data_IF_177917234011
#
_entry.id   IF_177917234011
#
_cell.length_a   1.000
_cell.length_b   1.000
_cell.length_c   1.000
_cell.angle_alpha   90.00
_cell.angle_beta   90.00
_cell.angle_gamma   90.00
#
_symmetry.space_group_name_H-M   'P 1'
#
loop_
_entity.id
_entity.type
_entity.pdbx_description
1 polymer ?
#
# COMPACT_ATOMS: atom_id res chain seq x y z
N UNK A 1 12.47 9.17 -13.19
CA UNK A 1 11.97 8.49 -12.40
C UNK A 1 11.19 7.20 -12.82
N UNK A 2 11.38 6.17 -12.83
CA UNK A 2 11.42 5.04 -13.45
C UNK A 2 10.07 4.20 -13.30
N UNK A 3 9.73 3.85 -11.79
CA UNK A 3 8.18 3.78 -11.21
C UNK A 3 8.73 3.73 -9.88
N UNK A 4 7.34 4.34 -9.30
CA UNK A 4 6.81 4.74 -7.91
C UNK A 4 6.26 3.32 -7.13
N UNK A 5 6.61 2.95 -6.33
CA UNK A 5 5.44 2.00 -4.80
C UNK A 5 5.42 2.89 -3.98
N UNK A 6 4.09 3.59 -3.54
CA UNK A 6 4.05 4.51 -2.82
C UNK A 6 4.66 5.49 -2.65
N UNK A 7 5.90 5.14 -1.35
CA UNK A 7 6.66 6.63 -1.45
C UNK A 7 8.25 5.96 -1.54
N UNK A 8 8.80 4.88 -2.34
CA UNK A 8 9.26 4.33 -2.81
C UNK A 8 9.55 4.48 -4.32
N UNK A 9 10.57 5.89 -4.60
CA UNK A 9 11.06 5.60 -5.85
C UNK A 9 12.00 4.97 -6.77
N UNK A 10 11.44 3.84 -7.28
CA UNK A 10 12.85 3.61 -7.98
C UNK A 10 13.03 4.18 -9.32
N UNK A 11 14.77 4.77 -8.73
CA UNK A 11 15.47 5.69 -9.77
C UNK A 11 16.74 4.39 -10.55
N UNK A 12 17.27 5.27 -11.24
CA UNK A 12 18.63 4.89 -11.73
C UNK A 12 19.99 4.99 -10.80
N UNK A 13 19.81 5.87 -9.75
CA UNK A 13 20.71 6.14 -8.65
C UNK A 13 20.43 5.10 -7.50
N UNK A 14 18.99 5.01 -7.48
CA UNK A 14 18.85 4.21 -6.05
C UNK A 14 18.60 2.91 -6.08
N UNK A 15 17.56 2.35 -6.84
CA UNK A 15 17.02 0.85 -7.00
C UNK A 15 16.48 0.81 -8.64
N UNK A 16 18.13 0.78 -9.93
CA UNK A 16 17.30 0.12 -11.41
C UNK A 16 16.43 -1.06 -10.83
N UNK A 17 15.69 -1.41 -11.82
CA UNK A 17 14.78 -2.00 -12.46
C UNK A 17 15.30 -2.34 -13.55
N UNK A 18 15.30 -3.65 -14.51
CA UNK A 18 16.08 -4.11 -15.37
C UNK A 18 14.99 -4.35 -16.38
N UNK A 19 13.70 -5.35 -15.34
CA UNK A 19 12.90 -6.31 -16.28
C UNK A 19 11.62 -5.74 -15.65
N UNK A 20 10.55 -5.90 -16.09
CA UNK A 20 9.35 -5.67 -15.59
C UNK A 20 8.41 -6.80 -16.34
N UNK A 21 7.82 -7.52 -15.56
CA UNK A 21 7.04 -8.75 -15.67
C UNK A 21 5.74 -8.91 -15.44
N UNK A 22 4.66 -7.96 -15.99
CA UNK A 22 3.30 -8.01 -15.97
C UNK A 22 2.36 -9.31 -16.22
N UNK A 23 2.17 -10.23 -14.91
CA UNK A 23 1.31 -11.18 -15.25
C UNK A 23 -0.29 -10.82 -14.81
N UNK A 24 -0.86 -10.73 -15.89
CA UNK A 24 -2.34 -10.69 -15.37
C UNK A 24 -3.26 -11.88 -16.35
N UNK A 25 -4.15 -12.36 -14.97
CA UNK A 25 -4.81 -14.02 -15.64
C UNK A 25 -6.15 -13.35 -15.40
N UNK A 26 -7.05 -13.70 -16.15
CA UNK A 26 -8.83 -13.70 -16.54
C UNK A 26 -9.46 -14.54 -16.13
N UNK A 27 -10.74 -14.67 -15.98
CA UNK A 27 -11.02 -15.85 -15.28
C UNK A 27 -12.48 -16.38 -16.46
N UNK A 28 -12.02 -16.93 -17.01
CA UNK A 28 -13.57 -17.74 -17.82
C UNK A 28 -13.88 -18.76 -17.64
N UNK A 29 -14.92 -19.49 -17.38
CA UNK A 29 -15.67 -20.79 -17.66
C UNK A 29 -15.93 -21.30 -18.61
N UNK A 30 -15.54 -22.38 -18.73
CA UNK A 30 -16.26 -23.38 -19.83
C UNK A 30 -17.39 -23.89 -19.88
N UNK A 31 -17.89 -23.85 -21.06
CA UNK A 31 -19.38 -24.63 -20.70
C UNK A 31 -19.38 -25.47 -21.95
N UNK A 32 -19.02 -26.58 -21.80
CA UNK A 32 -19.80 -27.43 -23.08
C UNK A 32 -20.69 -28.04 -23.25
N UNK A 33 -20.94 -28.39 -24.71
CA UNK A 33 -22.09 -28.53 -25.72
C UNK A 33 -22.41 -29.66 -26.49
N UNK A 34 -22.67 -30.56 -26.57
CA UNK A 34 -22.83 -31.47 -27.47
C UNK A 34 -23.01 -31.27 -28.83
N UNK A 35 -21.51 -31.27 -29.37
CA UNK A 35 -21.82 -31.40 -30.76
C UNK A 35 -21.29 -30.26 -31.53
N UNK A 36 -20.89 -29.02 -30.70
CA UNK A 36 -20.67 -27.67 -30.83
C UNK A 36 -19.60 -27.47 -30.35
N UNK A 37 -18.86 -26.50 -30.27
CA UNK A 37 -17.72 -25.85 -29.70
C UNK A 37 -18.34 -25.26 -28.38
N UNK A 38 -17.22 -25.48 -27.12
CA UNK A 38 -17.16 -25.01 -26.28
C UNK A 38 -17.61 -23.41 -25.63
N UNK A 39 -18.27 -22.98 -25.24
CA UNK A 39 -18.76 -21.88 -25.09
C UNK A 39 -18.12 -21.21 -23.64
N UNK A 40 -17.12 -19.79 -24.13
CA UNK A 40 -16.12 -19.53 -22.93
C UNK A 40 -17.37 -18.35 -22.50
N UNK A 41 -17.95 -18.28 -21.17
CA UNK A 41 -17.95 -17.25 -20.45
C UNK A 41 -17.04 -16.23 -19.42
N UNK A 42 -17.08 -15.48 -19.80
CA UNK A 42 -15.98 -14.16 -19.08
C UNK A 42 -16.98 -13.89 -17.56
N UNK A 43 -15.86 -14.14 -16.66
CA UNK A 43 -16.75 -14.24 -15.19
C UNK A 43 -15.74 -12.46 -14.45
N UNK A 44 -14.48 -12.33 -15.06
CA UNK A 44 -13.58 -11.01 -14.71
C UNK A 44 -12.03 -11.52 -14.84
N UNK A 45 -11.73 -10.30 -14.04
CA UNK A 45 -10.40 -10.26 -13.87
C UNK A 45 -10.05 -11.08 -12.49
N UNK A 46 -8.37 -12.16 -13.14
CA UNK A 46 -8.33 -13.12 -12.32
C UNK A 46 -7.01 -11.97 -11.05
N UNK A 47 -6.25 -12.85 -10.90
CA UNK A 47 -4.55 -12.70 -10.57
C UNK A 47 -4.06 -11.89 -10.94
N UNK A 48 -3.29 -10.64 -10.41
CA UNK A 48 -2.11 -9.76 -11.47
C UNK A 48 -1.29 -9.45 -10.68
N UNK A 49 -0.34 -10.33 -10.98
CA UNK A 49 1.13 -10.10 -10.67
C UNK A 49 2.08 -9.60 -11.19
N UNK A 50 2.98 -8.74 -10.77
CA UNK A 50 3.73 -8.20 -11.02
C UNK A 50 5.41 -8.11 -10.64
N UNK A 51 6.15 -8.95 -11.38
CA UNK A 51 7.48 -9.30 -10.61
C UNK A 51 8.56 -7.97 -11.30
N UNK A 52 9.25 -7.04 -10.22
CA UNK A 52 10.23 -6.21 -10.95
C UNK A 52 11.31 -7.15 -10.51
N UNK A 53 12.30 -7.38 -11.39
CA UNK A 53 13.91 -7.53 -10.72
C UNK A 53 14.98 -6.58 -11.41
N UNK A 54 16.03 -6.55 -10.77
CA UNK A 54 17.03 -5.77 -10.98
C UNK A 54 18.56 -6.06 -10.41
N UNK A 55 19.24 -5.33 -10.68
CA UNK A 55 20.76 -5.43 -9.94
C UNK A 55 21.09 -4.30 -9.51
N UNK A 56 21.59 -4.25 -7.91
CA UNK A 56 22.06 -3.12 -7.39
C UNK A 56 23.57 -3.40 -7.21
N UNK A 57 24.39 -2.14 -7.63
CA UNK A 57 25.84 -2.39 -7.26
C UNK A 57 25.97 -1.12 -5.78
N UNK A 58 26.45 -1.52 -4.90
CA UNK A 58 26.23 -0.77 -3.73
C UNK A 58 27.18 0.32 -3.44
N UNK A 59 28.23 0.08 -3.76
CA UNK A 59 29.40 1.32 -4.48
C UNK A 59 28.84 2.45 -5.18
N UNK A 60 28.06 2.18 -6.31
CA UNK A 60 27.43 3.02 -6.94
C UNK A 60 25.86 3.37 -6.76
N UNK A 61 25.23 2.50 -6.03
CA UNK A 61 24.05 2.88 -5.88
C UNK A 61 23.40 2.69 -4.62
N UNK A 62 24.23 2.82 -3.51
CA UNK A 62 23.80 2.70 -2.12
C UNK A 62 22.88 1.98 -1.52
N UNK A 63 22.64 0.93 -2.33
CA UNK A 63 21.68 -0.30 -2.75
C UNK A 63 21.26 -0.85 -0.92
N UNK A 64 21.62 -1.05 -0.20
CA UNK A 64 21.80 -2.06 1.14
C UNK A 64 20.20 -0.81 2.09
N UNK A 65 20.55 0.65 2.05
CA UNK A 65 19.58 1.01 2.74
C UNK A 65 18.03 0.89 1.97
N UNK A 66 18.10 0.81 0.72
CA UNK A 66 17.01 0.93 -0.10
C UNK A 66 16.16 -0.26 -0.11
N UNK A 67 16.85 -1.23 0.06
CA UNK A 67 16.53 -2.90 0.28
C UNK A 67 15.88 -3.35 1.30
N UNK A 68 16.45 -2.34 2.34
CA UNK A 68 16.21 -2.23 4.17
C UNK A 68 14.81 -1.31 4.20
N UNK A 69 14.29 -0.87 3.40
CA UNK A 69 12.95 0.08 3.09
C UNK A 69 12.35 -0.62 2.43
N UNK A 70 12.55 -1.05 1.61
CA UNK A 70 11.32 -2.59 0.67
C UNK A 70 11.04 -3.34 1.61
N UNK A 71 12.01 -4.26 2.48
CA UNK A 71 11.65 -5.11 3.63
C UNK A 71 11.04 -4.69 4.28
N UNK A 72 10.87 -3.37 5.16
CA UNK A 72 10.26 -2.68 6.24
C UNK A 72 8.95 -2.25 5.39
N UNK A 73 8.95 -1.66 4.15
CA UNK A 73 7.11 -1.80 3.53
C UNK A 73 6.92 -3.38 3.30
N UNK A 74 7.11 -4.47 2.82
CA UNK A 74 6.87 -5.71 3.03
C UNK A 74 6.39 -6.03 4.17
N UNK A 75 6.99 -5.86 5.68
CA UNK A 75 6.97 -6.39 6.81
C UNK A 75 5.85 -5.18 7.20
N UNK A 76 5.47 -4.19 6.55
CA UNK A 76 4.03 -3.56 7.03
C UNK A 76 2.76 -3.97 6.69
N UNK A 77 2.58 -4.89 5.91
CA UNK A 77 1.74 -5.26 5.19
C UNK A 77 1.05 -4.33 4.35
N UNK A 78 0.85 -3.42 4.60
CA UNK A 78 -0.04 -2.55 3.46
C UNK A 78 -0.21 -2.74 2.16
N UNK A 79 -1.01 -2.67 1.41
CA UNK A 79 -1.86 -1.99 -0.05
C UNK A 79 -0.40 -0.52 -0.63
N UNK A 80 0.12 -0.72 -1.36
CA UNK A 80 0.94 0.65 -1.91
C UNK A 80 0.47 0.83 -3.48
N UNK A 81 0.05 2.33 -3.33
CA UNK A 81 -0.08 2.62 -5.06
C UNK A 81 1.29 2.61 -6.13
N UNK A 82 0.94 1.70 -6.96
CA UNK A 82 2.16 1.56 -8.36
C UNK A 82 1.33 2.52 -9.35
N UNK A 83 2.68 2.94 -9.36
CA UNK A 83 2.60 4.32 -10.31
C UNK A 83 3.97 4.07 -11.31
N UNK A 84 3.69 3.93 -12.77
CA UNK A 84 5.09 3.80 -14.06
C UNK A 84 5.56 5.47 -14.07
N UNK A 85 6.81 5.18 -14.13
CA UNK A 85 7.39 6.84 -14.12
C UNK A 85 7.04 7.04 -15.72
N UNK A 86 6.49 6.19 -16.39
CA UNK A 86 5.83 6.68 -17.76
C UNK A 86 4.30 7.43 -17.83
N UNK A 87 3.99 7.40 -17.06
CA UNK A 87 2.69 7.78 -16.04
C UNK A 87 1.25 6.76 -16.28
N UNK A 88 1.67 5.26 -16.48
CA UNK A 88 0.76 4.45 -16.05
C UNK A 88 0.75 4.19 -14.80
N UNK A 89 -1.14 4.58 -14.60
CA UNK A 89 -0.98 3.95 -12.73
C UNK A 89 -1.53 2.16 -13.03
N UNK A 90 -1.14 1.22 -12.18
CA UNK A 90 -1.10 0.22 -11.88
C UNK A 90 -2.55 -0.26 -10.65
N UNK A 91 -2.13 1.01 -9.95
CA UNK A 91 -3.03 0.27 -8.69
C UNK A 91 -2.88 0.05 -7.79
N UNK A 92 -3.27 -0.63 -6.79
CA UNK A 92 -2.78 -1.23 -5.83
C UNK A 92 -2.45 -2.49 -5.05
N UNK A 93 -1.54 -3.04 -5.13
CA UNK A 93 -0.18 -3.69 -4.71
C UNK A 93 0.09 -4.09 -3.74
N UNK A 94 0.57 -5.36 -2.66
CA UNK A 94 0.85 -5.67 -1.96
C UNK A 94 2.30 -6.75 -2.25
N UNK A 95 3.42 -6.33 -1.34
CA UNK A 95 4.73 -6.96 -1.44
C UNK A 95 4.42 -8.51 -0.94
N UNK A 96 4.25 -9.85 -2.04
CA UNK A 96 4.09 -10.61 -1.10
C UNK A 96 5.44 -11.55 -1.19
N UNK A 97 6.79 -11.09 -2.32
CA UNK A 97 7.91 -11.79 -1.68
C UNK A 97 9.08 -10.66 -2.13
N UNK A 98 10.37 -10.69 -1.44
CA UNK A 98 11.31 -10.34 -1.59
C UNK A 98 12.39 -11.39 -1.68
N UNK A 99 13.31 -11.40 -3.11
CA UNK A 99 14.22 -12.09 -2.86
C UNK A 99 15.46 -11.18 -3.25
N UNK A 100 16.64 -11.24 -2.23
CA UNK A 100 17.64 -10.99 -2.44
C UNK A 100 18.95 -11.47 -2.46
N UNK A 101 19.78 -11.53 -3.65
CA UNK A 101 21.16 -12.80 -4.03
C UNK A 101 21.81 -11.81 -4.29
N UNK A 102 22.89 -11.90 -3.32
CA UNK A 102 24.33 -11.78 -2.72
C UNK A 102 25.41 -12.11 -3.08
N UNK A 103 26.28 -11.50 -3.99
CA UNK A 103 27.33 -12.07 -4.77
C UNK A 103 28.52 -10.91 -4.80
N UNK A 104 29.96 -11.38 -5.05
CA UNK A 104 31.25 -11.00 -5.03
C UNK A 104 30.90 -10.32 -3.84
N UNK A 105 31.78 -10.82 -2.33
CA UNK A 105 31.81 -10.35 -1.45
C UNK A 105 33.65 -9.62 -1.31
N UNK A 106 33.21 -8.36 -0.45
CA UNK A 106 35.02 -8.09 -0.16
C UNK A 106 35.06 -8.53 0.61
N UNK A 107 36.59 -8.66 1.26
CA UNK A 107 36.87 -9.41 2.34
C UNK A 107 36.32 -8.76 3.73
N UNK A 108 35.85 -7.93 3.55
CA UNK A 108 34.60 -6.98 4.76
C UNK A 108 33.09 -7.52 4.95
N UNK A 109 33.15 -8.95 3.90
CA UNK A 109 31.63 -9.33 4.03
C UNK A 109 30.60 -8.41 3.31
N UNK A 110 30.78 -7.38 2.96
CA UNK A 110 29.80 -6.07 2.28
C UNK A 110 30.03 -7.01 0.71
N UNK A 111 28.78 -6.91 -0.04
CA UNK A 111 28.38 -7.80 -1.38
C UNK A 111 28.97 -6.46 -2.46
N UNK A 112 29.24 -6.51 -3.47
CA UNK A 112 29.61 -5.90 -4.93
C UNK A 112 28.40 -5.87 -5.38
N UNK A 113 27.02 -6.88 -5.58
CA UNK A 113 26.53 -7.21 -6.12
C UNK A 113 25.48 -7.68 -5.89
N UNK A 114 24.21 -7.29 -5.93
CA UNK A 114 22.67 -7.75 -5.08
C UNK A 114 21.82 -7.93 -5.92
N UNK A 115 21.24 -9.18 -6.60
CA UNK A 115 20.39 -8.87 -7.53
C UNK A 115 18.92 -9.43 -6.60
N UNK A 116 18.45 -8.20 -7.04
CA UNK A 116 16.82 -8.35 -5.98
C UNK A 116 15.57 -8.31 -7.19
N UNK A 117 14.74 -9.25 -6.82
CA UNK A 117 13.15 -9.68 -7.09
C UNK A 117 12.17 -9.24 -6.09
N UNK A 118 11.55 -8.27 -6.54
CA UNK A 118 10.20 -8.48 -5.79
C UNK A 118 9.17 -8.85 -6.76
N UNK A 119 7.80 -9.42 -5.76
CA UNK A 119 6.93 -9.74 -6.25
C UNK A 119 5.69 -9.13 -5.71
N UNK A 120 4.82 -8.68 -6.46
CA UNK A 120 3.73 -8.16 -5.97
C UNK A 120 2.70 -8.27 -6.51
N UNK A 121 1.23 -8.40 -5.96
CA UNK A 121 0.36 -8.61 -6.67
C UNK A 121 -0.43 -7.58 -5.97
N UNK A 122 -1.85 -7.63 -6.91
CA UNK A 122 -2.41 -6.78 -7.10
C UNK A 122 -3.58 -6.46 -5.90
N UNK A 123 -3.68 -5.84 -5.00
CA UNK A 123 -4.78 -6.21 -4.14
C UNK A 123 -6.13 -5.47 -4.53
N UNK A 124 -6.70 -6.54 -4.97
CA UNK A 124 -8.56 -6.15 -4.95
C UNK A 124 -9.12 -5.14 -4.44
N UNK A 125 -8.77 -4.64 -3.80
CA UNK A 125 -9.66 -3.71 -2.99
C UNK A 125 -10.45 -2.91 -3.92
N UNK A 126 -11.64 -3.67 -4.28
CA UNK A 126 -13.04 -2.08 -4.58
C UNK A 126 -12.39 -1.44 -4.02
N UNK A 127 -12.11 0.03 -4.78
CA UNK A 127 -11.88 1.43 -4.01
C UNK A 127 -12.75 1.70 -2.90
N UNK A 128 -13.93 1.18 -3.10
CA UNK A 128 -15.23 1.75 -2.17
C UNK A 128 -15.09 0.68 -1.05
N UNK A 129 -14.20 -0.19 -0.65
CA UNK A 129 -13.76 -0.89 0.54
C UNK A 129 -13.32 -0.25 1.58
N UNK A 130 -11.94 0.61 0.83
CA UNK A 130 -10.97 1.23 1.34
C UNK A 130 -11.43 2.72 1.53
N UNK A 131 -12.32 3.34 0.85
CA UNK A 131 -12.72 4.73 1.01
C UNK A 131 -13.71 4.45 1.93
N UNK A 132 -14.57 3.13 2.45
CA UNK A 132 -14.93 2.42 3.63
C UNK A 132 -14.27 2.64 4.78
N UNK A 133 -12.95 1.99 5.00
CA UNK A 133 -12.14 2.29 5.69
C UNK A 133 -11.76 3.44 6.24
N UNK A 134 -11.29 4.23 5.20
CA UNK A 134 -10.92 5.86 5.68
C UNK A 134 -12.39 6.64 6.04
N UNK A 135 -13.23 6.38 5.78
CA UNK A 135 -14.43 7.39 6.18
C UNK A 135 -14.83 6.72 7.83
N UNK A 136 -14.88 5.32 7.94
CA UNK A 136 -15.03 5.15 9.12
C UNK A 136 -13.91 5.44 10.26
N UNK A 137 -12.98 5.80 9.76
CA UNK A 137 -11.88 6.36 10.87
C UNK A 137 -12.25 7.94 10.60
N UNK A 138 -12.67 8.41 10.28
CA UNK A 138 -12.60 10.24 9.82
C UNK A 138 -14.30 10.49 10.25
N UNK A 139 -14.95 9.03 10.36
CA UNK A 139 -16.53 9.34 11.38
C UNK A 139 -16.25 9.27 12.44
N UNK A 140 -15.41 8.13 13.06
CA UNK A 140 -14.53 7.93 14.73
C UNK A 140 -13.97 9.32 15.08
N UNK A 141 -12.98 9.92 14.29
CA UNK A 141 -12.49 11.21 14.56
C UNK A 141 -13.56 12.17 15.10
N UNK A 142 -14.28 12.35 13.85
CA UNK A 142 -15.33 13.38 14.19
C UNK A 142 -16.54 13.23 15.64
N UNK A 143 -16.77 11.93 15.32
CA UNK A 143 -17.96 11.63 16.91
C UNK A 143 -16.57 11.87 18.13
N UNK A 144 -15.42 11.75 18.12
CA UNK A 144 -14.99 11.78 19.37
C UNK A 144 -14.57 13.49 19.27
N UNK A 145 -14.58 14.26 18.60
CA UNK A 145 -14.29 15.58 18.85
C UNK A 145 -15.66 16.07 18.98
N UNK A 146 -16.93 15.71 18.19
CA UNK A 146 -18.13 16.10 18.45
C UNK A 146 -18.63 16.00 20.36
N UNK A 147 -18.38 14.73 20.56
CA UNK A 147 -18.76 14.39 22.19
C UNK A 147 -17.75 15.29 23.10
N UNK A 148 -16.53 14.93 22.90
CA UNK A 148 -15.55 15.99 23.63
C UNK A 148 -16.22 17.38 23.52
N UNK A 149 -16.37 17.76 22.24
CA UNK A 149 -17.21 19.96 22.19
C UNK A 149 -18.32 19.25 23.60
N UNK A 150 -19.38 18.27 22.82
CA UNK A 150 -20.61 18.52 24.05
C UNK A 150 -20.41 18.13 25.30
N UNK A 151 -19.25 17.14 25.61
CA UNK A 151 -19.09 17.14 26.97
C UNK A 151 -18.58 18.18 27.82
N UNK A 152 -17.67 19.27 27.07
CA UNK A 152 -16.86 20.47 27.54
C UNK A 152 -18.26 21.55 27.43
N UNK A 153 -19.38 21.49 26.64
CA UNK A 153 -20.36 22.69 27.37
C UNK A 153 -20.85 22.66 27.98
N UNK A 154 -21.86 21.34 28.14
CA UNK A 154 -22.80 20.86 29.63
C UNK A 154 -21.74 20.34 30.73
N UNK A 155 -20.24 21.12 30.46
CA UNK A 155 -19.42 21.30 31.89
C UNK A 155 -19.65 22.55 31.92
N UNK A 156 -19.30 23.43 31.09
CA UNK A 156 -19.88 24.35 31.20
C UNK A 156 -20.89 25.32 31.44
N UNK A 157 -21.74 24.76 31.14
CA UNK A 157 -23.45 24.98 31.23
C UNK A 157 -24.10 24.61 32.62
N UNK A 158 -23.15 23.20 33.19
CA UNK A 158 -23.66 23.16 34.08
C UNK A 158 -22.91 24.11 35.50
N UNK A 159 -21.59 24.35 35.08
CA UNK A 159 -21.25 25.02 36.11
C UNK A 159 -21.65 26.48 35.99
N UNK A 160 -22.25 27.25 34.74
CA UNK A 160 -22.55 28.62 34.35
C UNK A 160 -24.09 28.40 35.41
N UNK A 161 -24.72 27.45 35.55
CA UNK A 161 -26.05 27.11 35.87
C UNK A 161 -25.84 27.23 37.71
N UNK A 162 -24.68 26.77 38.24
CA UNK A 162 -24.24 26.12 39.42
C UNK A 162 -24.31 27.67 40.26
N UNK A 163 -23.33 28.15 39.40
CA UNK A 163 -23.07 30.13 39.93
C UNK A 163 -23.92 30.79 39.95
N UNK A 164 -25.20 30.59 38.57
CA UNK A 164 -26.27 31.41 39.15
C UNK A 164 -27.11 31.14 39.97
N UNK A 165 -27.71 30.18 40.52
CA UNK A 165 -27.87 29.52 41.84
C UNK A 165 -27.65 29.86 42.44
N UNK A 166 -26.20 30.09 42.91
CA UNK A 166 -25.90 30.90 43.97
C UNK A 166 -25.98 31.65 44.22
N UNK A 167 -25.86 32.74 43.45
CA UNK A 167 -26.29 34.16 43.34
C UNK A 167 -27.71 34.76 43.82
N UNK A 168 -28.27 33.86 43.18
CA UNK A 168 -30.24 33.95 43.64
C UNK A 168 -29.94 34.06 44.75
N UNK A 169 -29.34 32.97 45.85
CA UNK A 169 -29.73 32.76 46.86
C UNK A 169 -29.09 33.72 48.21
N UNK A 170 -28.95 34.99 47.76
CA UNK A 170 -27.84 36.03 48.16
C UNK A 170 -29.03 37.00 48.58
N UNK A 171 -29.75 37.16 48.27
CA UNK A 171 -30.62 38.75 47.90
C UNK A 171 -32.07 38.08 48.54
#
# INVERSE_FOLDING_TARGET
MMMILGLFPFLRRTTPYQTLEHQMTWRHVKNERVGQYARYQYIGPGEDKLTISGDLYPEITGGDLSLTMLNLMAASGKAWPLIDGTGRIYGMYVITAITETRSAFFDDGKARHIAFTVNLERVNSDMREMFGQISEQIDGLTEKVSSAASSAMDSATSAAKSGMDTLKGLF
#
